data_IF_751297751350
#
_entry.id   IF_751297751350
#
_cell.length_a   1.000
_cell.length_b   1.000
_cell.length_c   1.000
_cell.angle_alpha   90.00
_cell.angle_beta   90.00
_cell.angle_gamma   90.00
#
_symmetry.space_group_name_H-M   'P 1'
#
loop_
_entity.id
_entity.type
_entity.pdbx_description
1 polymer ?
#
# COMPACT_ATOMS: atom_id res chain seq x y z
N UNK A 1 -0.39 -9.24 3.21
CA UNK A 1 1.01 -8.81 2.98
C UNK A 1 1.85 -8.16 2.10
N UNK A 2 0.85 -8.21 0.87
CA UNK A 2 1.48 -7.26 -0.22
C UNK A 2 0.84 -6.02 -0.17
N UNK A 3 -0.28 -5.40 0.31
CA UNK A 3 -0.79 -4.28 0.54
C UNK A 3 0.26 -3.83 1.40
N UNK A 4 1.09 -4.36 1.80
CA UNK A 4 1.87 -3.44 3.41
C UNK A 4 3.23 -3.47 2.67
N UNK A 5 3.25 -3.94 1.77
CA UNK A 5 4.51 -3.76 1.51
C UNK A 5 4.49 -3.20 0.19
N UNK A 6 3.70 -3.13 -0.87
CA UNK A 6 3.02 -2.04 -1.78
C UNK A 6 3.30 -0.69 -0.92
N UNK A 7 2.28 -0.23 -0.08
CA UNK A 7 1.82 0.87 0.63
C UNK A 7 3.01 1.34 1.31
N UNK A 8 4.19 0.71 1.47
CA UNK A 8 5.68 1.21 2.29
C UNK A 8 6.33 1.36 0.97
N UNK A 9 6.51 0.86 -0.37
CA UNK A 9 6.87 1.22 -0.99
C UNK A 9 6.67 2.45 -2.19
N UNK A 10 5.50 2.65 -2.04
CA UNK A 10 4.93 4.03 -2.45
C UNK A 10 5.27 5.01 -1.38
N UNK A 11 5.44 4.78 -0.04
CA UNK A 11 5.60 5.88 1.01
C UNK A 11 7.42 6.25 1.00
N UNK A 12 8.39 4.79 0.51
CA UNK A 12 9.78 5.02 0.33
C UNK A 12 9.69 6.04 -1.14
N UNK A 13 9.42 5.77 -2.34
CA UNK A 13 9.02 6.31 -3.42
C UNK A 13 8.37 8.37 -3.52
N UNK A 14 7.81 8.29 -2.60
CA UNK A 14 7.24 9.54 -1.86
C UNK A 14 8.16 10.08 -1.32
N UNK A 15 9.05 9.99 -0.51
CA UNK A 15 9.72 10.20 0.26
C UNK A 15 11.58 10.30 -0.27
N UNK A 16 11.70 9.55 -1.33
CA UNK A 16 13.21 10.03 -1.68
C UNK A 16 12.93 10.42 -3.05
N UNK A 17 12.31 10.21 -3.82
CA UNK A 17 12.36 10.51 -5.43
C UNK A 17 11.00 10.92 -6.00
N UNK A 18 10.21 11.59 -4.91
CA UNK A 18 8.87 12.69 -5.07
C UNK A 18 7.91 11.97 -5.93
N UNK A 19 7.74 10.95 -5.61
CA UNK A 19 6.68 9.94 -6.72
C UNK A 19 7.30 9.87 -8.21
N UNK A 20 8.41 9.99 -8.49
CA UNK A 20 8.73 10.01 -9.97
C UNK A 20 9.16 8.51 -9.97
N UNK A 21 10.33 7.61 -8.98
CA UNK A 21 10.52 6.49 -9.42
C UNK A 21 9.86 5.56 -8.14
N UNK A 22 10.14 4.13 -8.36
CA UNK A 22 9.75 2.81 -7.68
C UNK A 22 11.09 3.10 -6.70
N UNK A 23 11.03 3.37 -5.52
CA UNK A 23 12.22 3.07 -4.61
C UNK A 23 12.41 1.75 -3.29
N UNK A 24 12.41 0.80 -4.18
CA UNK A 24 12.31 -0.71 -3.25
C UNK A 24 13.06 -0.42 -2.65
N UNK A 25 14.91 -0.10 -2.49
CA UNK A 25 15.71 -0.19 -1.59
C UNK A 25 16.75 0.74 -2.04
N UNK A 26 17.71 1.32 -1.13
CA UNK A 26 18.59 2.45 -1.76
C UNK A 26 19.60 2.08 -3.03
N UNK A 27 19.96 0.67 -2.93
CA UNK A 27 20.65 0.02 -4.26
C UNK A 27 19.30 -0.61 -5.53
N UNK A 28 18.19 -0.52 -5.24
CA UNK A 28 17.13 -1.06 -6.07
C UNK A 28 16.18 0.04 -6.33
N UNK A 29 16.54 1.29 -6.67
CA UNK A 29 15.57 1.85 -7.53
C UNK A 29 15.05 1.47 -9.19
N UNK A 30 13.47 1.50 -9.50
CA UNK A 30 13.10 1.27 -10.36
C UNK A 30 13.18 2.99 -11.23
N UNK A 31 13.78 3.04 -12.44
CA UNK A 31 13.48 3.97 -13.29
C UNK A 31 12.11 3.63 -14.34
N UNK A 32 12.17 4.31 -15.76
CA UNK A 32 11.03 4.06 -16.57
C UNK A 32 11.64 2.83 -17.06
N UNK A 33 12.90 2.84 -17.48
CA UNK A 33 13.90 1.56 -18.32
C UNK A 33 13.56 0.44 -17.58
N UNK A 34 13.62 0.73 -16.13
CA UNK A 34 13.99 -0.69 -14.93
C UNK A 34 12.47 -1.47 -15.13
N UNK A 35 11.83 -0.39 -15.16
CA UNK A 35 9.99 -1.06 -14.89
C UNK A 35 9.53 -1.38 -16.88
N UNK A 36 9.84 -1.06 -17.95
CA UNK A 36 9.90 -1.73 -19.01
C UNK A 36 10.67 -3.15 -18.87
N UNK A 37 11.48 -3.40 -18.14
CA UNK A 37 12.67 -4.45 -18.02
C UNK A 37 12.14 -5.66 -17.78
N UNK A 38 11.45 -5.19 -15.92
CA UNK A 38 11.03 -5.75 -15.48
C UNK A 38 9.47 -7.06 -15.70
N UNK A 39 9.34 -7.08 -16.72
CA UNK A 39 8.13 -7.46 -17.29
C UNK A 39 6.56 -7.18 -16.54
N UNK A 40 7.02 -6.37 -15.43
CA UNK A 40 5.69 -5.88 -14.95
C UNK A 40 5.46 -4.24 -15.04
N UNK A 41 6.07 -3.44 -16.25
CA UNK A 41 5.73 -1.97 -16.85
C UNK A 41 4.25 -1.55 -15.72
N UNK A 42 3.12 -2.10 -16.16
CA UNK A 42 1.83 -1.29 -15.95
C UNK A 42 1.42 -1.77 -14.02
N UNK A 43 2.35 -2.91 -13.48
CA UNK A 43 1.85 -2.92 -12.22
C UNK A 43 2.88 -1.99 -11.70
N UNK A 44 4.38 -1.68 -12.14
CA UNK A 44 5.13 -0.57 -12.00
C UNK A 44 4.26 0.94 -12.30
N UNK A 45 3.58 0.97 -13.45
CA UNK A 45 2.78 2.36 -13.50
C UNK A 45 1.68 2.10 -12.34
N UNK A 46 1.20 1.39 -11.91
CA UNK A 46 -0.13 1.44 -11.05
C UNK A 46 0.66 2.10 -9.48
N UNK A 47 1.29 1.16 -8.92
CA UNK A 47 2.24 1.81 -7.86
C UNK A 47 2.88 3.28 -7.68
N UNK A 48 3.09 3.60 -8.65
CA UNK A 48 4.11 5.03 -8.98
C UNK A 48 2.74 5.98 -9.22
N UNK A 49 1.76 5.70 -9.30
CA UNK A 49 0.69 6.25 -9.13
C UNK A 49 0.31 6.40 -7.94
N UNK A 50 -0.06 5.18 -6.94
CA UNK A 50 -0.09 5.61 -5.63
C UNK A 50 0.84 6.50 -4.68
N UNK A 51 2.00 6.54 -5.29
CA UNK A 51 3.30 7.34 -5.08
C UNK A 51 3.29 8.58 -5.48
N UNK A 52 2.27 9.15 -6.46
CA UNK A 52 1.96 10.48 -6.98
C UNK A 52 0.85 10.95 -5.89
N UNK A 53 -0.21 9.91 -5.83
CA UNK A 53 -1.56 10.70 -5.09
C UNK A 53 -0.59 11.09 -3.41
N UNK A 54 0.24 10.40 -2.65
CA UNK A 54 1.29 10.84 -1.67
C UNK A 54 1.53 12.00 -1.74
N UNK A 55 2.27 12.17 -3.04
CA UNK A 55 2.66 13.88 -3.23
C UNK A 55 1.54 15.13 -3.50
N UNK A 56 0.50 14.97 -4.12
CA UNK A 56 -0.78 15.34 -4.65
C UNK A 56 -1.69 15.66 -3.13
N UNK A 57 -1.36 14.44 -2.13
CA UNK A 57 -1.82 14.79 -0.51
C UNK A 57 -1.52 15.54 0.40
N UNK A 58 0.36 15.71 -0.10
CA UNK A 58 0.86 16.17 1.05
C UNK A 58 1.12 15.18 2.09
N UNK A 59 1.20 14.13 2.02
CA UNK A 59 0.28 12.58 3.14
C UNK A 59 2.06 12.86 4.18
N UNK A 60 1.44 12.68 5.20
CA UNK A 60 2.32 13.56 6.51
C UNK A 60 3.02 11.66 6.77
N UNK A 61 3.77 11.79 7.84
CA UNK A 61 3.88 10.20 8.02
C UNK A 61 2.98 9.66 9.41
N UNK A 62 2.49 10.53 10.22
CA UNK A 62 1.40 10.03 11.14
C UNK A 62 0.56 9.56 10.16
N UNK A 63 -0.40 9.82 9.55
CA UNK A 63 -0.98 9.97 8.40
C UNK A 63 -0.51 8.12 7.91
N UNK A 64 0.67 8.62 7.08
CA UNK A 64 0.89 7.07 6.77
C UNK A 64 0.86 5.92 7.72
N UNK A 65 1.27 5.78 8.93
CA UNK A 65 1.65 5.01 10.08
C UNK A 65 0.15 4.74 10.07
N UNK A 66 -0.75 5.32 10.60
CA UNK A 66 -2.08 4.65 11.06
C UNK A 66 -2.86 4.05 9.69
N UNK A 67 -2.57 4.70 8.35
CA UNK A 67 -3.42 4.07 7.09
C UNK A 67 -2.30 2.25 6.73
N UNK A 68 -1.15 2.34 7.44
CA UNK A 68 -0.74 1.43 6.88
C UNK A 68 -0.99 0.04 8.05
N UNK A 69 -1.69 0.43 9.19
CA UNK A 69 -2.53 -0.62 10.23
C UNK A 69 -3.63 -1.02 10.17
N UNK A 70 -4.19 0.19 9.13
CA UNK A 70 -5.63 -0.47 8.62
C UNK A 70 -5.56 -0.94 7.72
N UNK A 71 -4.81 -1.04 6.70
CA UNK A 71 -4.31 -1.76 5.35
C UNK A 71 -4.15 -3.68 6.13
N UNK A 72 -3.35 -3.80 7.73
CA UNK A 72 -2.67 -4.60 7.94
C UNK A 72 -4.53 -5.17 8.29
N UNK A 73 -5.36 -4.33 8.63
CA UNK A 73 -6.73 -4.71 8.92
C UNK A 73 -7.88 -4.66 8.11
N UNK A 74 -7.83 -4.88 6.73
CA UNK A 74 -8.45 -4.39 5.52
C UNK A 74 -9.30 -6.09 4.98
N UNK A 75 -8.62 -6.98 5.35
CA UNK A 75 -8.53 -7.86 4.47
C UNK A 75 -8.80 -9.14 5.80
N UNK A 76 -10.12 -9.93 6.10
CA UNK A 76 -10.74 -10.79 6.21
C UNK A 76 -10.89 -12.02 6.12
N UNK A 77 -11.08 -13.25 6.45
CA UNK A 77 -11.56 -14.44 6.32
C UNK A 77 -13.03 -14.38 5.86
N UNK A 78 -13.78 -14.97 4.95
CA UNK A 78 -15.19 -14.72 4.39
C UNK A 78 -16.27 -15.46 5.75
N UNK A 79 -15.60 -16.42 6.24
CA UNK A 79 -16.06 -16.85 7.69
C UNK A 79 -15.26 -16.48 9.19
N UNK A 80 -14.79 -15.20 9.15
CA UNK A 80 -14.41 -14.32 10.29
C UNK A 80 -13.33 -14.73 10.46
N UNK A 81 -13.23 -13.80 11.77
CA UNK A 81 -11.70 -14.57 12.68
C UNK A 81 -12.29 -14.95 13.55
N UNK A 82 -11.43 -15.82 14.61
CA UNK A 82 -11.35 -16.38 15.85
C UNK A 82 -12.08 -15.53 17.07
N UNK A 83 -11.86 -14.47 16.88
CA UNK A 83 -11.83 -13.26 17.96
C UNK A 83 -12.18 -11.91 17.37
N UNK A 84 -13.32 -12.10 16.22
CA UNK A 84 -14.35 -10.36 15.30
C UNK A 84 -14.22 -9.28 16.50
N UNK A 85 -14.71 -9.26 17.58
CA UNK A 85 -15.14 -8.51 18.37
C UNK A 85 -13.57 -7.59 18.76
N UNK A 86 -12.70 -8.21 19.10
CA UNK A 86 -11.44 -7.87 19.13
C UNK A 86 -10.36 -7.43 17.98
N UNK A 87 -10.85 -7.73 16.90
CA UNK A 87 -10.54 -7.73 15.50
C UNK A 87 -11.26 -5.96 15.11
N UNK A 88 -12.40 -5.93 15.57
CA UNK A 88 -13.03 -4.69 15.38
C UNK A 88 -12.78 -3.87 16.07
N UNK A 89 -12.74 -3.88 17.45
CA UNK A 89 -12.57 -2.55 18.47
C UNK A 89 -10.89 -2.15 18.03
N UNK A 90 -9.73 -2.98 17.28
CA UNK A 90 -8.47 -2.80 16.85
C UNK A 90 -9.13 -1.61 15.52
N UNK A 91 -9.22 -2.19 14.76
CA UNK A 91 -10.12 -1.57 13.56
C UNK A 91 -10.32 -0.04 13.87
N UNK A 92 -11.57 -0.08 14.72
CA UNK A 92 -12.60 1.80 15.09
C UNK A 92 -11.40 2.37 15.71
N UNK A 93 -10.43 1.87 16.24
CA UNK A 93 -9.46 2.27 17.67
C UNK A 93 -8.30 2.52 16.25
N UNK A 94 -7.80 2.09 15.55
CA UNK A 94 -7.16 2.84 14.35
C UNK A 94 -7.47 4.02 13.37
N UNK A 95 -9.06 3.57 13.43
CA UNK A 95 -10.15 4.77 12.20
C UNK A 95 -9.98 6.42 13.20
N UNK A 96 -10.60 5.65 14.44
CA UNK A 96 -9.96 7.14 15.30
C UNK A 96 -8.69 8.04 15.14
N UNK A 97 -7.38 7.43 15.60
CA UNK A 97 -6.64 7.71 15.40
C UNK A 97 -6.09 8.40 13.84
N UNK A 98 -6.35 8.00 12.92
CA UNK A 98 -6.58 8.29 11.44
C UNK A 98 -6.94 9.85 11.56
N UNK A 99 -8.54 9.72 12.12
CA UNK A 99 -9.25 10.70 11.96
C UNK A 99 -8.91 11.90 12.77
N UNK A 100 -7.95 11.77 14.17
CA UNK A 100 -7.29 12.81 14.94
C UNK A 100 -5.93 12.99 13.94
N UNK A 101 -5.20 12.23 13.63
CA UNK A 101 -3.98 12.79 12.39
C UNK A 101 -4.53 13.91 11.54
N UNK A 102 -5.45 13.89 10.80
CA UNK A 102 -5.82 14.43 9.83
C UNK A 102 -6.35 16.13 10.42
N UNK A 103 -7.31 15.71 11.76
CA UNK A 103 -7.68 16.70 12.30
C UNK A 103 -6.29 18.16 12.69
N UNK A 104 -5.20 16.66 12.57
CA UNK A 104 -4.03 17.85 13.29
C UNK A 104 -3.17 18.74 12.14
N UNK A 105 -3.65 18.22 10.86
CA UNK A 105 -3.24 18.24 9.78
C UNK A 105 -4.01 19.23 9.10
N UNK A 106 -5.08 20.13 9.74
CA UNK A 106 -6.19 20.83 8.67
C UNK A 106 -6.76 21.64 9.64
N UNK A 107 -6.79 22.88 9.22
CA UNK A 107 -7.51 24.05 9.59
C UNK A 107 -9.04 23.90 10.31
N UNK A 108 -9.81 23.21 9.84
CA UNK A 108 -11.19 23.45 10.08
C UNK A 108 -12.00 22.40 9.88
N UNK A 109 -13.03 21.98 10.55
CA UNK A 109 -13.88 20.64 10.22
C UNK A 109 -14.08 20.18 8.59
N UNK A 110 -14.37 21.20 8.27
CA UNK A 110 -14.60 20.96 6.49
C UNK A 110 -13.74 20.05 5.49
N UNK A 111 -12.41 20.62 6.02
CA UNK A 111 -11.35 20.17 5.20
C UNK A 111 -10.74 19.14 6.43
N UNK A 112 -11.24 18.62 7.57
CA UNK A 112 -10.60 17.56 7.62
C UNK A 112 -11.72 16.02 7.53
N UNK A 113 -13.00 16.61 6.85
CA UNK A 113 -13.67 15.36 6.38
C UNK A 113 -13.06 15.17 4.96
N UNK A 114 -12.89 16.28 4.26
CA UNK A 114 -12.58 16.05 3.10
C UNK A 114 -11.18 15.30 2.69
N UNK A 115 -10.70 15.46 4.15
CA UNK A 115 -8.99 14.80 3.59
C UNK A 115 -9.00 13.56 4.33
N UNK A 116 -9.95 13.21 5.19
CA UNK A 116 -10.49 12.06 5.79
C UNK A 116 -10.47 11.40 4.69
N UNK A 117 -11.94 11.50 3.70
CA UNK A 117 -12.27 11.05 2.99
C UNK A 117 -11.32 11.04 1.62
N UNK A 118 -10.55 11.83 1.16
CA UNK A 118 -9.57 11.33 0.49
C UNK A 118 -8.41 10.31 0.72
N UNK A 119 -8.16 10.28 2.02
CA UNK A 119 -7.26 9.08 2.35
C UNK A 119 -8.07 7.43 2.43
N UNK A 120 -9.53 7.91 3.34
CA UNK A 120 -10.18 6.15 3.23
C UNK A 120 -10.24 5.27 1.61
N UNK A 121 -10.58 6.58 0.46
CA UNK A 121 -10.50 6.28 -0.88
C UNK A 121 -9.38 5.67 -1.45
N UNK A 122 -8.04 6.71 -1.09
CA UNK A 122 -6.61 5.83 -1.34
C UNK A 122 -6.61 4.33 -0.95
N UNK A 123 -7.09 4.34 0.49
CA UNK A 123 -7.31 2.71 1.21
C UNK A 123 -7.88 1.90 0.59
N UNK A 124 -9.32 2.65 -0.37
CA UNK A 124 -10.02 1.51 -1.14
C UNK A 124 -8.97 1.08 -2.15
N UNK A 125 -8.65 1.97 -3.16
CA UNK A 125 -7.93 2.20 -4.08
C UNK A 125 -7.04 0.92 -4.20
N UNK A 126 -6.39 0.98 -2.59
CA UNK A 126 -4.77 -0.30 -2.89
C UNK A 126 -5.52 -1.59 -3.52
N UNK A 127 -6.56 -1.79 -3.00
CA UNK A 127 -7.01 -3.31 -2.94
C UNK A 127 -6.71 -3.70 -3.91
N UNK A 128 -7.49 -3.05 -5.46
CA UNK A 128 -7.87 -2.84 -6.92
C UNK A 128 -6.22 -3.32 -7.50
N UNK A 129 -5.19 -2.42 -7.01
CA UNK A 129 -3.82 -2.54 -6.91
C UNK A 129 -3.13 -3.63 -6.75
N UNK A 130 -3.66 -3.97 -5.21
CA UNK A 130 -3.16 -5.21 -4.81
C UNK A 130 -3.67 -6.97 -5.04
N UNK A 131 -4.71 -6.61 -5.72
CA UNK A 131 -5.28 -7.95 -6.36
C UNK A 131 -4.74 -8.21 -7.30
N UNK A 132 -4.12 -6.85 -8.32
CA UNK A 132 -3.25 -7.40 -9.89
C UNK A 132 -2.11 -7.91 -9.55
N UNK A 133 -1.09 -6.82 -8.33
CA UNK A 133 0.03 -7.42 -8.29
C UNK A 133 -0.18 -9.13 -7.27
N UNK A 134 -1.18 -8.97 -6.54
CA UNK A 134 -0.60 -11.09 -5.99
C UNK A 134 -1.51 -11.85 -7.26
N UNK A 135 -2.11 -11.50 -8.19
CA UNK A 135 -2.41 -12.29 -9.42
C UNK A 135 -0.72 -12.43 -9.97
N UNK A 136 -0.17 -11.47 -10.72
CA UNK A 136 1.07 -11.77 -11.03
C UNK A 136 1.90 -12.17 -10.28
N UNK A 137 2.41 -12.13 -8.73
CA UNK A 137 2.72 -13.26 -8.05
C UNK A 137 2.70 -14.52 -8.11
N UNK A 138 0.99 -15.08 -7.97
CA UNK A 138 1.05 -16.40 -7.82
C UNK A 138 1.35 -16.94 -9.23
N UNK A 139 0.97 -16.11 -10.23
CA UNK A 139 0.90 -16.52 -11.60
C UNK A 139 2.57 -17.17 -11.75
N UNK A 140 3.74 -16.12 -12.00
CA UNK A 140 5.33 -16.60 -11.74
C UNK A 140 5.54 -17.59 -10.61
N UNK A 141 4.51 -17.35 -9.50
CA UNK A 141 4.83 -18.40 -8.19
C UNK A 141 5.06 -19.79 -9.23
N UNK A 142 3.53 -20.11 -9.03
CA UNK A 142 3.39 -21.61 -9.96
C UNK A 142 4.15 -21.36 -11.26
N UNK A 143 4.82 -21.05 -12.23
CA UNK A 143 5.57 -20.80 -13.38
C UNK A 143 7.31 -21.02 -12.77
N UNK A 144 7.17 -20.43 -11.47
CA UNK A 144 8.73 -20.49 -11.59
C UNK A 144 9.75 -21.08 -11.64
N UNK A 145 10.00 -22.62 -11.77
CA UNK A 145 11.00 -22.95 -12.86
C UNK A 145 10.61 -22.32 -14.36
N UNK A 146 9.62 -22.78 -14.74
CA UNK A 146 9.70 -22.48 -16.57
C UNK A 146 10.24 -20.66 -16.40
N UNK A 147 9.53 -19.90 -16.10
CA UNK A 147 10.37 -18.57 -16.03
C UNK A 147 11.80 -18.41 -14.91
N UNK A 148 12.01 -19.13 -14.59
CA UNK A 148 13.35 -18.69 -13.63
C UNK A 148 13.67 -18.09 -12.53
N UNK A 149 12.13 -18.06 -12.07
CA UNK A 149 12.13 -17.13 -10.71
C UNK A 149 12.30 -17.25 -9.51
N UNK A 150 13.02 -17.25 -8.64
CA UNK A 150 13.49 -17.61 -7.02
C UNK A 150 12.19 -16.90 -6.34
N UNK A 151 12.11 -17.84 -5.31
CA UNK A 151 11.33 -17.41 -4.13
C UNK A 151 12.03 -17.69 -2.89
N UNK A 152 12.12 -16.29 -1.92
CA UNK A 152 12.97 -17.08 -0.35
C UNK A 152 11.86 -17.84 0.35
N UNK A 153 12.10 -18.44 1.35
CA UNK A 153 11.39 -19.00 1.98
C UNK A 153 10.08 -18.56 3.08
N UNK A 154 10.50 -17.25 3.23
CA UNK A 154 9.43 -16.31 3.76
C UNK A 154 7.99 -16.01 2.64
N UNK A 155 8.54 -16.02 1.71
CA UNK A 155 7.55 -16.11 0.94
C UNK A 155 6.48 -17.34 -0.01
N UNK A 156 7.11 -18.27 0.60
CA UNK A 156 6.68 -19.61 -0.14
C UNK A 156 5.60 -20.19 1.22
N UNK A 157 5.98 -19.98 2.02
CA UNK A 157 5.32 -20.26 3.14
C UNK A 157 4.03 -19.20 3.54
N UNK A 158 4.24 -17.79 3.09
CA UNK A 158 2.95 -17.08 3.10
C UNK A 158 2.05 -17.58 1.64
#
# INVERSE_FOLDING_TARGET
>A
WMCLSSFSLSWRSYKHTNGQMLYFAPDLVFNEDRMQQSAMYDLCLGMRQVSQEFVRLQLTYQEFLSMKVLLLLSTVPKEGLKNQAAFEEMRVNYIKELRRSVGKATNNSGQTWQRFFQLTKLLDAMHDLVGNLLDFCFYTFRESQALKVEFPEMLVEI
#
